data_IF_283337520241
#
_entry.id   IF_283337520241
#
_cell.length_a   1.000
_cell.length_b   1.000
_cell.length_c   1.000
_cell.angle_alpha   90.00
_cell.angle_beta   90.00
_cell.angle_gamma   90.00
#
_symmetry.space_group_name_H-M   'P 1'
#
loop_
_entity.id
_entity.type
_entity.pdbx_description
1 polymer ?
#
# COMPACT_ATOMS: atom_id res chain seq x y z
N UNK A 1 -11.55 50.79 10.37
CA UNK A 1 -12.05 49.01 10.71
C UNK A 1 -12.50 48.16 9.67
N UNK A 2 -13.16 48.46 8.37
CA UNK A 2 -12.99 47.89 6.96
C UNK A 2 -11.80 47.40 6.68
N UNK A 3 -10.39 48.01 6.78
CA UNK A 3 -9.83 47.38 5.93
C UNK A 3 -8.96 46.02 6.66
N UNK A 4 -8.79 45.77 8.21
CA UNK A 4 -8.94 44.97 8.92
C UNK A 4 -9.89 43.71 8.48
N UNK A 5 -10.78 43.68 8.54
CA UNK A 5 -11.60 42.70 8.06
C UNK A 5 -11.25 42.59 6.60
N UNK A 6 -11.12 42.75 5.22
CA UNK A 6 -10.26 42.50 4.14
C UNK A 6 -9.22 42.16 4.47
N UNK A 7 -8.17 42.01 5.02
CA UNK A 7 -7.19 41.35 5.14
C UNK A 7 -7.51 40.25 6.08
N UNK A 8 -7.73 39.86 7.00
CA UNK A 8 -8.74 38.38 7.56
C UNK A 8 -9.57 37.45 6.26
N UNK A 9 -9.89 38.38 5.51
CA UNK A 9 -11.18 37.17 4.62
C UNK A 9 -10.02 37.07 3.50
N UNK A 10 -8.99 37.80 3.01
CA UNK A 10 -8.14 37.38 2.24
C UNK A 10 -7.06 36.77 2.83
N UNK A 11 -6.77 36.35 4.13
CA UNK A 11 -5.76 35.54 4.17
C UNK A 11 -6.57 34.35 4.76
N UNK A 12 -7.83 34.29 5.07
CA UNK A 12 -9.03 32.71 5.11
C UNK A 12 -8.66 32.43 3.54
N UNK A 13 -9.18 33.04 3.08
CA UNK A 13 -9.48 32.43 1.03
C UNK A 13 -7.89 32.06 0.15
N UNK A 14 -6.80 32.42 0.77
CA UNK A 14 -5.47 31.89 0.34
C UNK A 14 -4.48 30.88 1.19
N UNK A 15 -5.09 30.31 2.89
CA UNK A 15 -4.90 29.00 3.69
C UNK A 15 -5.94 28.20 3.12
N UNK A 16 -7.59 28.29 2.55
CA UNK A 16 -8.08 27.46 1.76
C UNK A 16 -8.08 26.68 0.85
N UNK A 17 -7.33 27.26 0.05
CA UNK A 17 -6.67 26.21 -1.36
C UNK A 17 -5.74 25.66 -1.21
N UNK A 18 -5.17 25.46 -0.38
CA UNK A 18 -4.20 24.66 0.06
C UNK A 18 -4.35 23.51 0.67
N UNK A 19 -5.70 23.51 1.56
CA UNK A 19 -6.48 22.08 1.95
C UNK A 19 -6.31 21.23 0.85
N UNK A 20 -6.45 21.24 -0.53
CA UNK A 20 -6.32 20.23 -1.56
C UNK A 20 -5.18 19.71 -1.80
N UNK A 21 -4.27 20.62 -1.29
CA UNK A 21 -2.52 19.85 -1.55
C UNK A 21 -1.95 19.25 -0.51
N UNK A 22 -2.56 18.62 0.31
CA UNK A 22 -2.14 18.21 1.39
C UNK A 22 -3.32 16.62 1.79
N UNK A 23 -4.36 16.76 0.42
CA UNK A 23 -5.13 15.35 0.51
C UNK A 23 -4.18 14.55 -0.32
N UNK A 24 -2.85 14.45 0.02
CA UNK A 24 -2.12 12.77 -0.68
C UNK A 24 -3.63 11.89 0.11
N UNK A 25 -3.28 11.07 -1.15
CA UNK A 25 -4.38 9.95 -0.98
C UNK A 25 -4.23 9.40 0.30
N UNK A 26 -4.92 8.98 1.17
CA UNK A 26 -4.22 8.23 2.37
C UNK A 26 -4.70 6.80 1.55
N UNK A 27 -3.98 6.32 1.07
CA UNK A 27 -3.96 4.79 0.88
C UNK A 27 -3.85 4.23 2.08
N UNK A 28 -5.36 3.48 2.37
CA UNK A 28 -5.24 2.59 3.46
C UNK A 28 -4.33 1.50 4.05
N UNK A 29 -3.33 1.58 4.51
CA UNK A 29 -2.45 0.78 4.69
C UNK A 29 -2.67 -0.20 5.86
N UNK A 30 -3.15 -1.74 5.49
CA UNK A 30 -3.47 -2.60 6.53
C UNK A 30 -2.45 -3.67 6.92
N UNK A 31 -2.19 -4.01 8.14
CA UNK A 31 -0.58 -4.94 8.64
C UNK A 31 -1.43 -6.26 8.41
N UNK A 32 -0.50 -6.99 8.23
CA UNK A 32 -1.23 -9.08 8.54
C UNK A 32 0.06 -9.67 8.24
N UNK A 33 -0.37 -11.07 8.76
CA UNK A 33 1.02 -12.00 8.78
C UNK A 33 0.77 -12.81 7.83
N UNK A 34 1.78 -13.54 6.35
CA UNK A 34 1.29 -14.51 5.48
C UNK A 34 1.09 -15.89 6.24
N UNK A 35 0.11 -16.39 5.77
CA UNK A 35 -0.69 -17.29 6.76
C UNK A 35 0.05 -18.85 6.03
N UNK A 36 -0.18 -18.69 4.58
CA UNK A 36 0.18 -19.73 3.64
C UNK A 36 0.76 -19.44 2.34
N UNK A 37 1.27 -20.29 1.62
CA UNK A 37 2.46 -20.25 0.38
C UNK A 37 1.27 -21.31 -0.27
N UNK A 38 0.47 -20.35 -1.35
CA UNK A 38 -0.58 -20.97 -2.47
C UNK A 38 0.09 -21.64 -3.54
N UNK A 39 1.01 -20.78 -4.34
CA UNK A 39 2.08 -21.26 -5.35
C UNK A 39 3.09 -20.12 -5.38
N UNK A 40 4.12 -20.58 -5.80
CA UNK A 40 5.14 -20.24 -6.39
C UNK A 40 5.68 -20.45 -7.95
N UNK A 41 6.02 -19.73 -8.62
CA UNK A 41 6.07 -19.93 -10.12
C UNK A 41 6.74 -19.04 -10.84
N UNK A 42 6.99 -18.96 -12.16
CA UNK A 42 7.81 -17.90 -12.82
C UNK A 42 7.20 -16.85 -14.22
N UNK A 43 6.66 -15.82 -14.54
CA UNK A 43 6.27 -15.22 -15.23
C UNK A 43 7.44 -15.30 -16.73
N UNK A 44 6.85 -15.48 -17.80
CA UNK A 44 7.39 -15.37 -18.78
C UNK A 44 6.96 -13.29 -19.30
N UNK A 45 8.11 -12.77 -18.95
CA UNK A 45 8.32 -11.38 -19.26
C UNK A 45 8.01 -11.29 -20.53
N UNK A 46 7.07 -10.39 -20.40
CA UNK A 46 6.57 -9.77 -22.31
C UNK A 46 7.99 -8.93 -23.11
N UNK A 47 8.77 -9.67 -23.94
CA UNK A 47 9.71 -9.82 -24.65
C UNK A 47 11.10 -10.32 -24.53
N UNK A 48 12.31 -9.82 -24.48
CA UNK A 48 13.28 -10.77 -24.32
C UNK A 48 13.92 -10.69 -22.70
N UNK A 49 12.88 -10.18 -21.52
CA UNK A 49 13.85 -10.47 -20.05
C UNK A 49 13.62 -11.36 -19.69
N UNK A 50 14.36 -12.11 -18.43
CA UNK A 50 14.44 -12.74 -17.84
C UNK A 50 12.71 -12.81 -17.35
N UNK A 51 12.81 -14.24 -17.01
CA UNK A 51 11.46 -14.94 -16.54
C UNK A 51 11.56 -14.19 -15.02
N UNK A 52 9.91 -13.70 -14.89
CA UNK A 52 9.82 -13.09 -13.33
C UNK A 52 9.25 -13.80 -12.42
N UNK A 53 9.74 -14.13 -11.42
CA UNK A 53 9.03 -15.32 -10.14
C UNK A 53 8.13 -14.38 -9.66
N UNK A 54 6.74 -15.19 -9.19
CA UNK A 54 5.75 -14.72 -8.59
C UNK A 54 5.25 -15.31 -7.47
N UNK A 55 5.00 -15.32 -6.22
CA UNK A 55 3.92 -16.32 -5.28
C UNK A 55 2.94 -16.13 -5.33
N UNK A 56 2.15 -16.73 -4.67
CA UNK A 56 0.53 -16.53 -4.44
C UNK A 56 0.85 -16.70 -2.93
N UNK A 57 0.58 -15.74 -2.04
CA UNK A 57 0.25 -16.33 -0.63
C UNK A 57 -1.15 -15.90 0.01
N UNK A 58 -1.58 -16.00 0.98
CA UNK A 58 -2.39 -15.90 1.93
C UNK A 58 -1.98 -15.00 2.96
N UNK A 59 -2.68 -13.65 3.86
CA UNK A 59 -2.27 -13.25 4.18
C UNK A 59 -3.44 -12.84 5.85
N UNK A 60 -3.21 -13.29 6.66
CA UNK A 60 -4.37 -12.79 7.90
C UNK A 60 -4.25 -11.51 8.34
N UNK A 61 -5.09 -10.52 7.77
CA UNK A 61 -5.68 -9.06 8.37
C UNK A 61 -5.24 -9.14 10.00
N UNK A 62 -4.18 -8.44 10.43
CA UNK A 62 -4.26 -8.09 12.10
C UNK A 62 -5.32 -6.04 12.36
N UNK A 63 -5.42 -5.85 11.47
CA UNK A 63 -5.45 -4.16 11.59
C UNK A 63 -7.20 -3.96 11.46
N UNK A 64 -7.84 -3.09 11.85
CA UNK A 64 -9.09 -2.48 11.62
C UNK A 64 -10.28 -3.01 11.24
N UNK A 65 -11.04 -3.22 10.80
CA UNK A 65 -12.56 -3.79 10.69
C UNK A 65 -12.55 -4.70 9.46
N UNK A 66 -11.04 -5.19 8.94
CA UNK A 66 -10.84 -6.62 8.61
C UNK A 66 -9.67 -7.70 9.50
N UNK A 67 -9.92 -7.51 10.79
CA UNK A 67 -9.17 -8.70 11.89
C UNK A 67 -9.57 -9.85 11.29
N UNK A 68 -8.72 -10.76 11.08
CA UNK A 68 -9.22 -11.86 10.98
C UNK A 68 -9.70 -12.24 9.49
N UNK A 69 -9.76 -11.53 8.84
CA UNK A 69 -10.28 -11.68 7.18
C UNK A 69 -8.88 -12.88 6.71
N UNK A 70 -9.08 -13.52 6.43
CA UNK A 70 -7.83 -13.95 5.32
C UNK A 70 -7.95 -13.48 3.50
N UNK A 71 -6.74 -13.56 3.13
CA UNK A 71 -6.97 -12.42 2.09
C UNK A 71 -5.93 -13.19 0.48
N UNK A 72 -5.79 -13.53 -0.74
CA UNK A 72 -5.09 -14.21 -0.81
C UNK A 72 -4.04 -12.95 -2.19
N UNK A 73 -3.27 -13.02 -2.14
CA UNK A 73 -2.64 -12.03 -2.93
C UNK A 73 -1.52 -12.70 -3.64
N UNK A 74 -1.26 -11.84 -5.16
CA UNK A 74 -0.20 -11.87 -5.86
C UNK A 74 0.86 -11.17 -5.48
N UNK A 75 2.16 -11.84 -4.96
CA UNK A 75 3.37 -11.13 -4.90
C UNK A 75 4.06 -11.36 -5.83
N UNK A 76 5.54 -9.80 -6.63
CA UNK A 76 5.71 -10.22 -7.64
C UNK A 76 7.68 -9.89 -7.18
N UNK A 77 7.83 -10.06 -6.08
CA UNK A 77 9.17 -10.36 -5.74
C UNK A 77 9.97 -8.84 -5.51
N UNK A 78 9.85 -7.87 -5.76
CA UNK A 78 10.01 -6.50 -6.59
C UNK A 78 10.69 -5.90 -5.23
N UNK A 79 10.10 -6.34 -3.78
CA UNK A 79 10.66 -5.94 -2.65
C UNK A 79 10.45 -6.90 -1.21
N UNK A 80 11.25 -7.48 -1.28
CA UNK A 80 11.51 -8.11 -0.03
C UNK A 80 12.78 -8.51 0.53
N UNK A 81 12.66 -8.48 1.85
CA UNK A 81 14.28 -8.55 2.67
C UNK A 81 14.81 -9.57 3.03
N UNK A 82 14.74 -10.64 1.95
CA UNK A 82 15.06 -11.89 1.28
C UNK A 82 16.32 -11.17 -0.12
N UNK A 83 17.50 -11.92 0.08
CA UNK A 83 17.93 -12.37 -1.31
C UNK A 83 17.32 -12.92 -2.47
N UNK A 84 16.40 -13.94 -2.35
CA UNK A 84 15.76 -14.35 -3.04
C UNK A 84 14.21 -14.02 -3.55
N UNK A 85 13.43 -12.42 -2.83
CA UNK A 85 12.82 -12.17 -2.58
C UNK A 85 11.08 -12.15 -2.43
N UNK A 86 11.59 -13.85 -2.08
CA UNK A 86 9.59 -14.52 -1.86
C UNK A 86 9.59 -14.10 -0.17
N UNK A 87 8.44 -14.11 0.41
CA UNK A 87 7.26 -14.17 1.52
C UNK A 87 7.72 -15.92 2.21
N UNK A 88 7.79 -15.59 3.13
CA UNK A 88 7.54 -16.71 4.05
C UNK A 88 6.36 -17.17 4.89
N UNK A 89 5.91 -17.99 5.49
CA UNK A 89 4.93 -17.86 6.53
C UNK A 89 5.28 -17.20 7.61
N UNK A 90 4.58 -16.67 8.04
CA UNK A 90 4.60 -15.95 9.51
C UNK A 90 5.11 -14.54 8.96
N UNK A 91 5.95 -14.06 7.76
CA UNK A 91 6.01 -12.89 7.69
C UNK A 91 5.02 -11.59 7.93
N UNK A 92 5.88 -10.64 8.30
CA UNK A 92 4.34 -9.81 8.36
C UNK A 92 4.83 -8.63 7.28
N UNK A 93 3.65 -8.11 6.77
CA UNK A 93 2.94 -7.34 5.43
C UNK A 93 2.26 -6.23 5.77
N UNK A 94 2.72 -5.24 4.81
CA UNK A 94 1.90 -3.88 4.80
C UNK A 94 1.01 -4.14 2.95
N UNK A 95 -0.12 -4.01 3.70
CA UNK A 95 -0.94 -4.34 2.59
C UNK A 95 -1.05 -2.95 2.12
N UNK A 96 -1.46 -1.89 0.80
CA UNK A 96 -2.17 -0.70 0.41
C UNK A 96 -3.40 -1.26 -0.71
N UNK A 97 -4.26 -1.02 0.36
CA UNK A 97 -5.53 -1.16 -0.84
C UNK A 97 -5.92 0.03 -1.77
#
# INVERSE_FOLDING_TARGET
MTYRVILFVLLAAVTSSCAWLTQGGSADVVSGHVTEIVEVGSRQSVGSGMPQPFQVVRVQLEESLYRGEVVELQWGGRRALDPNGFLRVGDRVLLSV
#
